data_IF_711376914835
#
_entry.id   IF_711376914835
#
_cell.length_a   1.000
_cell.length_b   1.000
_cell.length_c   1.000
_cell.angle_alpha   90.00
_cell.angle_beta   90.00
_cell.angle_gamma   90.00
#
_symmetry.space_group_name_H-M   'P 1'
#
loop_
_entity.id
_entity.type
_entity.pdbx_description
1 polymer ?
#
# COMPACT_ATOMS: atom_id res chain seq x y z
N UNK A 1 17.37 -7.78 -24.91
CA UNK A 1 17.29 -6.60 -23.55
C UNK A 1 15.79 -7.51 -22.61
N UNK A 2 16.11 -7.92 -20.90
CA UNK A 2 15.08 -8.11 -20.31
C UNK A 2 14.26 -7.28 -19.61
N UNK A 3 12.98 -6.88 -19.33
CA UNK A 3 12.48 -6.07 -18.22
C UNK A 3 11.77 -6.82 -17.43
N UNK A 4 11.44 -6.84 -15.96
CA UNK A 4 11.39 -7.34 -14.77
C UNK A 4 10.42 -6.65 -13.84
N UNK A 5 9.35 -6.24 -13.44
CA UNK A 5 8.77 -5.70 -12.36
C UNK A 5 9.70 -5.68 -10.97
N UNK A 6 10.20 -4.30 -10.59
CA UNK A 6 10.64 -4.38 -9.36
C UNK A 6 9.85 -3.98 -7.94
N UNK A 7 9.62 -2.23 -8.89
CA UNK A 7 8.57 -1.99 -7.41
C UNK A 7 7.85 -1.13 -7.96
N UNK A 8 6.45 -0.52 -7.28
CA UNK A 8 6.23 0.67 -7.61
C UNK A 8 6.33 1.53 -6.09
N UNK A 9 6.22 2.97 -6.21
CA UNK A 9 6.19 3.88 -5.46
C UNK A 9 4.81 4.63 -4.71
N UNK A 10 4.78 4.81 -3.53
CA UNK A 10 3.63 5.74 -2.70
C UNK A 10 4.75 7.08 -1.87
N UNK A 11 4.40 7.93 -2.33
CA UNK A 11 4.90 8.55 -1.37
C UNK A 11 4.26 9.03 0.12
N UNK A 12 5.09 9.08 1.32
CA UNK A 12 3.84 9.15 2.44
C UNK A 12 4.32 10.42 3.44
N UNK A 13 3.33 11.29 4.05
CA UNK A 13 3.51 11.98 5.10
C UNK A 13 4.04 11.30 5.91
N UNK A 14 3.54 9.95 7.00
CA UNK A 14 4.21 10.10 8.49
C UNK A 14 4.47 8.61 8.15
N UNK A 15 5.13 8.33 7.92
CA UNK A 15 6.23 7.04 7.77
C UNK A 15 5.71 5.91 8.75
N UNK A 16 5.48 6.14 9.87
CA UNK A 16 5.53 5.33 11.02
C UNK A 16 4.17 4.82 10.86
N UNK A 17 2.99 5.55 10.52
CA UNK A 17 1.77 5.01 10.49
C UNK A 17 1.57 4.59 9.52
N UNK A 18 2.20 4.57 8.59
CA UNK A 18 2.06 4.12 7.02
C UNK A 18 2.61 2.47 7.15
N UNK A 19 3.78 2.29 7.66
CA UNK A 19 4.24 0.93 7.89
C UNK A 19 3.06 0.30 9.11
N UNK A 20 3.02 0.82 9.93
CA UNK A 20 1.94 0.60 10.78
C UNK A 20 0.70 -0.22 9.99
N UNK A 21 0.20 0.68 9.67
CA UNK A 21 -1.30 0.31 8.39
C UNK A 21 -1.01 -0.67 7.29
N UNK A 22 0.56 -0.51 6.76
CA UNK A 22 0.48 -1.73 5.49
C UNK A 22 0.88 -3.08 6.43
N UNK A 23 1.27 -3.07 7.32
CA UNK A 23 1.51 -4.45 8.04
C UNK A 23 0.69 -5.13 8.68
N UNK A 24 -0.66 -3.86 9.15
CA UNK A 24 -2.11 -4.29 10.14
C UNK A 24 -3.12 -5.41 8.70
N UNK A 25 -3.05 -3.73 7.45
CA UNK A 25 -4.35 -4.25 6.41
C UNK A 25 -3.42 -5.06 5.93
N UNK A 26 -2.56 -5.44 5.70
CA UNK A 26 -2.37 -6.05 4.24
C UNK A 26 -0.81 -7.45 5.15
N UNK A 27 -0.53 -7.28 6.17
CA UNK A 27 0.91 -8.06 6.09
C UNK A 27 2.26 -8.07 5.49
N UNK A 28 1.92 -6.85 5.05
CA UNK A 28 3.63 -6.41 4.59
C UNK A 28 4.52 -6.45 5.66
N UNK A 29 5.63 -6.56 5.42
CA UNK A 29 6.74 -6.51 6.44
C UNK A 29 7.81 -5.45 5.42
N UNK A 30 9.11 -5.01 6.29
CA UNK A 30 9.83 -4.03 6.09
C UNK A 30 11.19 -4.94 5.04
N UNK A 31 11.32 -5.24 3.95
CA UNK A 31 12.53 -6.40 3.28
C UNK A 31 13.92 -4.76 3.37
N UNK A 32 13.80 -4.10 3.19
CA UNK A 32 15.20 -3.47 3.26
C UNK A 32 15.06 -1.50 3.45
N UNK A 33 16.02 -0.58 3.98
CA UNK A 33 15.74 0.79 3.57
C UNK A 33 16.98 1.31 3.08
N UNK A 34 16.70 2.29 2.45
CA UNK A 34 17.60 3.23 2.40
C UNK A 34 17.46 4.71 2.76
N UNK A 35 18.25 5.01 3.72
CA UNK A 35 18.18 6.70 4.74
C UNK A 35 19.13 7.23 3.88
N UNK A 36 19.07 8.13 3.59
CA UNK A 36 20.09 9.64 3.03
C UNK A 36 20.72 10.30 4.21
N UNK A 37 22.15 10.25 4.06
CA UNK A 37 23.11 10.82 5.10
C UNK A 37 22.84 12.13 5.52
N UNK A 38 22.04 13.07 4.85
CA UNK A 38 22.01 14.14 5.49
C UNK A 38 20.36 14.19 6.35
N UNK A 39 19.51 12.94 6.53
CA UNK A 39 18.48 12.08 6.36
C UNK A 39 17.35 13.19 6.01
N UNK A 40 17.14 13.23 5.08
CA UNK A 40 16.55 14.26 4.28
C UNK A 40 15.43 13.29 3.47
N UNK A 41 15.81 12.11 3.42
CA UNK A 41 14.59 11.11 3.17
C UNK A 41 14.72 9.71 3.73
N UNK A 42 13.93 8.53 3.30
CA UNK A 42 14.05 7.41 3.74
C UNK A 42 13.21 6.77 2.87
N UNK A 43 13.50 5.82 2.16
CA UNK A 43 13.03 4.72 1.36
C UNK A 43 12.76 3.51 2.17
N UNK A 44 11.51 2.79 2.54
CA UNK A 44 11.15 1.48 2.83
C UNK A 44 10.73 0.44 1.87
N UNK A 45 10.97 -0.44 1.56
CA UNK A 45 10.25 -1.48 0.66
C UNK A 45 9.99 -2.78 1.39
N UNK A 46 8.44 -2.40 0.96
CA UNK A 46 7.75 -3.47 2.01
C UNK A 46 7.60 -5.04 0.90
N UNK A 47 7.57 -5.97 1.61
CA UNK A 47 7.40 -7.52 0.65
C UNK A 47 6.06 -7.83 1.29
N UNK A 48 5.36 -8.59 0.35
CA UNK A 48 4.60 -9.60 0.57
C UNK A 48 5.03 -10.68 1.28
N UNK A 49 6.13 -11.01 1.21
CA UNK A 49 7.20 -12.23 1.32
C UNK A 49 6.92 -13.27 0.08
N UNK A 50 6.19 -13.05 -0.48
CA UNK A 50 5.97 -14.16 -1.76
C UNK A 50 6.32 -14.03 -3.19
N UNK A 51 5.87 -12.95 -3.82
CA UNK A 51 6.72 -12.40 -5.10
C UNK A 51 8.03 -11.27 -5.30
N UNK A 52 8.17 -11.18 -5.98
CA UNK A 52 10.04 -10.35 -5.82
C UNK A 52 9.36 -8.91 -5.84
N UNK A 53 8.31 -8.67 -6.12
CA UNK A 53 7.22 -7.21 -6.03
C UNK A 53 7.91 -6.62 -4.85
N UNK A 54 7.86 -5.07 -4.83
CA UNK A 54 8.20 -4.43 -3.47
C UNK A 54 7.09 -3.14 -3.35
N UNK A 55 7.08 -2.59 -2.65
CA UNK A 55 6.56 -1.88 -2.61
C UNK A 55 7.33 -0.25 -1.66
N UNK A 56 7.61 0.42 -2.29
CA UNK A 56 8.77 1.34 -1.97
C UNK A 56 7.59 2.44 -1.11
N UNK A 57 8.07 2.76 -0.47
CA UNK A 57 7.61 3.67 0.80
C UNK A 57 8.83 4.59 0.48
N UNK A 58 8.50 6.10 -0.10
CA UNK A 58 9.16 7.39 0.37
C UNK A 58 8.57 8.11 1.03
N UNK A 59 9.27 8.97 2.49
CA UNK A 59 9.34 9.76 3.24
C UNK A 59 10.37 10.93 2.69
N UNK A 60 9.87 11.76 2.89
CA UNK A 60 10.76 13.20 2.81
C UNK A 60 10.62 13.91 3.81
N UNK A 61 11.65 14.15 4.23
CA UNK A 61 11.73 14.97 5.93
C UNK A 61 10.44 16.67 6.20
N UNK A 62 10.96 16.81 4.21
CA UNK A 62 10.97 18.59 4.28
C UNK A 62 9.30 18.72 3.82
N UNK A 63 9.11 17.37 3.28
CA UNK A 63 7.36 17.90 2.62
C UNK A 63 6.74 18.05 4.02
N UNK A 64 5.45 18.79 3.96
CA UNK A 64 4.55 18.95 5.01
C UNK A 64 3.25 18.89 4.48
N UNK A 65 3.42 18.99 2.72
CA UNK A 65 1.95 19.11 2.57
C UNK A 65 1.38 17.71 2.21
N UNK A 66 0.01 17.56 1.81
CA UNK A 66 -0.62 16.44 1.45
C UNK A 66 -0.31 16.11 -0.17
N UNK A 67 0.04 14.86 -0.65
CA UNK A 67 0.22 14.54 -1.47
C UNK A 67 -0.79 15.52 -2.52
N UNK A 68 -0.96 15.36 -3.85
CA UNK A 68 -1.82 15.86 -4.86
C UNK A 68 -2.26 14.56 -5.69
N UNK A 69 -3.06 13.40 -5.57
CA UNK A 69 -3.10 12.56 -6.31
C UNK A 69 -3.77 12.50 -7.45
N UNK A 70 -4.44 13.89 -7.73
CA UNK A 70 -5.38 14.48 -9.00
C UNK A 70 -6.89 13.92 -8.60
N UNK A 71 -7.06 13.07 -9.50
CA UNK A 71 -8.84 12.29 -9.57
C UNK A 71 -8.43 10.88 -8.72
N UNK A 72 -7.21 10.61 -8.55
CA UNK A 72 -7.08 9.52 -7.71
C UNK A 72 -7.42 8.13 -8.53
N UNK A 73 -7.22 7.92 -9.99
CA UNK A 73 -7.98 6.93 -10.41
C UNK A 73 -6.55 5.96 -10.68
N UNK A 74 -5.77 5.81 -9.99
CA UNK A 74 -5.09 4.53 -9.72
C UNK A 74 -4.89 4.09 -8.82
N UNK A 75 -4.43 2.66 -9.17
CA UNK A 75 -4.50 1.96 -7.72
C UNK A 75 -3.50 0.59 -7.64
N UNK A 76 -3.00 0.10 -6.43
CA UNK A 76 -2.54 -1.19 -6.22
C UNK A 76 -3.39 -1.92 -6.11
N UNK A 77 -3.60 -3.57 -6.77
CA UNK A 77 -4.17 -4.72 -6.61
C UNK A 77 -3.36 -5.46 -5.46
N UNK A 78 -4.08 -6.56 -4.57
CA UNK A 78 -3.87 -7.78 -3.86
C UNK A 78 -5.05 -9.01 -4.33
N UNK A 79 -4.32 -10.03 -4.12
CA UNK A 79 -5.33 -10.86 -4.56
C UNK A 79 -5.36 -11.58 -2.93
N UNK A 80 -6.63 -11.86 -2.42
CA UNK A 80 -6.14 -12.44 -0.68
C UNK A 80 -7.45 -13.65 -0.87
N UNK A 81 -6.68 -15.04 -0.18
CA UNK A 81 -7.06 -15.99 -0.16
C UNK A 81 -8.65 -15.85 0.45
N UNK A 82 -8.84 -15.63 1.47
CA UNK A 82 -9.56 -15.65 2.29
C UNK A 82 -10.74 -14.00 2.00
N UNK A 83 -11.48 -13.88 1.24
CA UNK A 83 -11.84 -12.81 0.69
C UNK A 83 -13.23 -12.10 1.90
N UNK A 84 -13.42 -13.43 2.74
CA UNK A 84 -14.40 -12.86 3.55
C UNK A 84 -14.00 -12.36 5.02
N UNK A 85 -12.88 -13.03 5.40
CA UNK A 85 -12.15 -12.43 6.33
C UNK A 85 -11.68 -11.28 6.50
N UNK A 86 -11.00 -10.66 5.14
CA UNK A 86 -10.29 -10.15 4.57
C UNK A 86 -11.10 -8.78 4.44
N UNK A 87 -12.34 -8.52 4.34
CA UNK A 87 -13.50 -7.46 3.95
C UNK A 87 -13.46 -7.11 5.55
N UNK A 88 -13.72 -8.54 6.31
CA UNK A 88 -14.15 -8.17 8.02
C UNK A 88 -13.46 -7.44 8.77
N UNK A 89 -12.07 -7.64 8.35
CA UNK A 89 -10.84 -6.97 9.04
C UNK A 89 -10.85 -5.45 8.94
N UNK A 90 -10.88 -5.06 7.45
CA UNK A 90 -10.82 -3.76 6.87
C UNK A 90 -11.62 -3.10 7.23
N UNK A 91 -13.39 -3.86 7.44
CA UNK A 91 -14.60 -3.02 7.59
C UNK A 91 -13.87 -2.62 9.36
N UNK A 92 -13.44 -3.58 10.43
CA UNK A 92 -13.32 -3.33 11.46
C UNK A 92 -12.46 -1.72 11.46
N UNK A 93 -11.30 -2.21 11.27
CA UNK A 93 -10.54 -1.29 10.55
C UNK A 93 -11.32 0.29 10.33
N UNK A 94 -12.52 0.42 9.49
CA UNK A 94 -12.57 1.51 9.05
C UNK A 94 -11.94 2.30 7.91
N UNK A 95 -11.08 1.54 6.99
CA UNK A 95 -10.36 1.81 6.11
C UNK A 95 -10.53 1.64 4.46
N UNK A 96 -12.23 0.88 4.49
CA UNK A 96 -12.64 0.66 3.12
C UNK A 96 -13.38 2.03 2.81
N UNK A 97 -13.01 2.56 1.14
CA UNK A 97 -12.98 3.35 0.56
C UNK A 97 -14.41 3.20 -0.30
N UNK A 98 -14.62 1.87 -0.86
CA UNK A 98 -15.41 2.11 -2.15
C UNK A 98 -15.70 -0.05 -2.40
N UNK A 99 -16.79 -0.23 -2.36
CA UNK A 99 -17.04 -1.58 -2.40
C UNK A 99 -17.99 -1.76 -3.53
N UNK A 100 -17.67 -3.04 -4.60
CA UNK A 100 -18.10 -3.05 -6.10
C UNK A 100 -18.97 -4.21 -5.84
N UNK A 101 -19.96 -4.85 -5.29
CA UNK A 101 -20.45 -6.41 -5.08
C UNK A 101 -20.58 -7.05 -6.31
N UNK A 102 -21.02 -6.20 -7.49
CA UNK A 102 -21.25 -6.77 -9.10
C UNK A 102 -19.97 -7.42 -8.94
N UNK A 103 -18.74 -6.58 -9.27
CA UNK A 103 -17.61 -7.41 -9.60
C UNK A 103 -16.81 -8.01 -8.68
N UNK A 104 -17.24 -8.19 -6.97
CA UNK A 104 -16.84 -9.01 -5.79
C UNK A 104 -15.40 -8.13 -5.77
N UNK A 105 -15.20 -7.38 -5.49
CA UNK A 105 -14.18 -6.14 -5.08
C UNK A 105 -14.53 -5.45 -4.21
N UNK A 106 -13.12 -4.68 -3.68
CA UNK A 106 -13.52 -3.62 -2.74
C UNK A 106 -12.19 -2.85 -2.91
N UNK A 107 -11.96 -1.86 -2.31
CA UNK A 107 -10.78 -0.57 -2.10
C UNK A 107 -10.82 -0.02 -0.53
N UNK A 108 -9.60 -0.32 -0.11
CA UNK A 108 -9.29 0.04 0.84
C UNK A 108 -8.08 1.42 0.91
N UNK A 109 -8.14 2.40 1.51
CA UNK A 109 -7.12 3.58 1.40
C UNK A 109 -6.04 3.74 2.63
N UNK A 110 -4.75 3.27 2.01
CA UNK A 110 -4.06 3.86 3.17
C UNK A 110 -4.08 5.69 3.63
N UNK A 111 -3.28 5.58 5.04
CA UNK A 111 -2.94 6.95 5.48
C UNK A 111 -3.05 8.14 4.37
N UNK A 112 -2.69 7.96 3.20
CA UNK A 112 -2.22 8.93 2.19
C UNK A 112 -3.16 9.51 1.09
N UNK A 113 -4.44 8.33 1.50
CA UNK A 113 -5.15 8.52 0.42
C UNK A 113 -5.50 7.45 -0.97
N UNK A 114 -4.23 6.72 -0.95
CA UNK A 114 -3.93 5.48 -2.28
C UNK A 114 -4.62 5.04 -2.02
N UNK A 115 -5.08 4.27 -2.89
CA UNK A 115 -6.10 3.21 -2.62
C UNK A 115 -5.82 1.75 -3.61
N UNK A 116 -6.34 0.95 -2.67
CA UNK A 116 -5.77 -0.45 -2.86
C UNK A 116 -7.21 -1.32 -3.09
N UNK A 117 -6.73 -1.63 -4.03
CA UNK A 117 -8.04 -3.13 -4.19
C UNK A 117 -7.78 -4.49 -3.91
N UNK A 118 -8.69 -5.04 -3.42
CA UNK A 118 -8.61 -6.52 -2.54
C UNK A 118 -9.72 -7.29 -3.70
N UNK A 119 -8.60 -7.90 -4.07
CA UNK A 119 -9.55 -9.00 -5.14
C UNK A 119 -9.33 -10.65 -4.63
N UNK A 120 -10.63 -11.17 -4.85
CA UNK A 120 -10.50 -12.79 -4.66
C UNK A 120 -9.57 -13.53 -5.17
N UNK A 121 -8.74 -14.63 -4.98
CA UNK A 121 -7.58 -15.07 -4.96
C UNK A 121 -8.29 -15.93 -6.31
N UNK A 122 -9.16 -16.26 -6.65
CA UNK A 122 -10.11 -16.84 -7.40
C UNK A 122 -10.96 -16.27 -8.40
N UNK A 123 -11.20 -14.94 -8.22
CA UNK A 123 -11.05 -14.25 -9.37
C UNK A 123 -10.81 -14.04 -10.86
#
# INVERSE_FOLDING_TARGET
MEFTFAHNNFNVLDLEKSLKFYEEALGLKDDHRKVAEDGSFILVYLTDGKTSHLLELTWLRDRKEAYNLGENEFHLAFLVDDYEAAHAKHKEMGCICYENPAMGIYFITDPDNYWLEIVPKNK
#
